data_IF_322826622488
#
_entry.id   IF_322826622488
#
_cell.length_a   1.000
_cell.length_b   1.000
_cell.length_c   1.000
_cell.angle_alpha   90.00
_cell.angle_beta   90.00
_cell.angle_gamma   90.00
#
_symmetry.space_group_name_H-M   'P 1'
#
loop_
_entity.id
_entity.type
_entity.pdbx_description
1 polymer ?
#
# COMPACT_ATOMS: atom_id res chain seq x y z
N UNK A 1 20.94 6.26 -10.35
CA UNK A 1 20.01 6.26 -8.33
C UNK A 1 19.44 5.06 -7.96
N UNK A 2 19.20 3.91 -7.21
CA UNK A 2 18.09 3.05 -7.21
C UNK A 2 17.00 3.94 -6.14
N UNK A 3 15.76 3.32 -6.79
CA UNK A 3 14.79 3.66 -5.90
C UNK A 3 13.87 3.07 -6.06
N UNK A 4 14.15 1.59 -5.56
CA UNK A 4 13.56 0.83 -5.20
C UNK A 4 14.57 -0.53 -4.34
N UNK A 5 13.83 -0.99 -3.46
CA UNK A 5 14.49 -2.26 -2.51
C UNK A 5 13.39 -3.22 -2.74
N UNK A 6 13.93 -4.81 -2.48
CA UNK A 6 12.81 -5.55 -2.45
C UNK A 6 13.37 -6.44 -0.80
N UNK A 7 12.65 -6.51 -0.20
CA UNK A 7 12.60 -7.19 0.90
C UNK A 7 11.79 -8.55 0.95
N UNK A 8 11.75 -9.13 2.19
CA UNK A 8 10.45 -10.26 2.52
C UNK A 8 10.49 -10.16 4.08
N UNK A 9 9.35 -10.19 4.40
CA UNK A 9 9.00 -10.18 6.10
C UNK A 9 9.34 -11.48 6.64
N UNK A 10 9.81 -11.53 7.70
CA UNK A 10 10.45 -12.76 8.56
C UNK A 10 10.11 -13.70 8.59
N UNK A 11 10.44 -14.88 8.40
CA UNK A 11 9.00 -16.35 8.06
C UNK A 11 8.33 -16.45 9.67
N UNK A 12 8.97 -16.05 10.47
CA UNK A 12 8.26 -16.17 11.88
C UNK A 12 6.97 -15.62 12.01
N UNK A 13 7.08 -14.14 11.62
CA UNK A 13 5.71 -13.51 11.40
C UNK A 13 5.23 -14.02 10.53
N UNK A 14 5.73 -14.30 9.19
CA UNK A 14 4.78 -14.48 8.46
C UNK A 14 3.86 -15.90 8.62
N UNK A 15 4.67 -17.03 9.26
CA UNK A 15 3.78 -18.00 9.64
C UNK A 15 2.65 -17.58 11.21
N UNK A 16 2.69 -16.42 11.42
CA UNK A 16 1.82 -15.70 12.63
C UNK A 16 0.64 -15.13 11.55
N UNK A 17 0.73 -14.99 10.59
CA UNK A 17 0.08 -13.48 9.81
C UNK A 17 -1.63 -14.85 9.41
N UNK A 18 -2.65 -14.62 9.88
CA UNK A 18 -3.79 -15.10 9.64
C UNK A 18 -4.67 -14.03 8.51
N UNK A 19 -4.87 -14.20 7.22
CA UNK A 19 -4.91 -12.90 6.08
C UNK A 19 -6.34 -12.68 6.75
N UNK A 20 -7.45 -14.05 7.08
CA UNK A 20 -9.37 -14.02 7.19
C UNK A 20 -8.99 -13.01 8.44
N UNK A 21 -8.22 -13.16 9.29
CA UNK A 21 -7.97 -12.38 10.45
C UNK A 21 -8.07 -10.54 10.26
N UNK A 22 -7.11 -10.55 9.63
CA UNK A 22 -6.56 -9.65 9.55
C UNK A 22 -7.92 -8.98 8.67
N UNK A 23 -8.18 -9.48 7.46
CA UNK A 23 -9.55 -9.04 6.68
C UNK A 23 -10.39 -8.56 7.84
N UNK A 24 -10.80 -8.82 8.99
CA UNK A 24 -11.99 -8.56 10.18
C UNK A 24 -11.50 -7.89 11.17
N UNK A 25 -10.01 -7.19 11.07
CA UNK A 25 -9.97 -6.69 12.42
C UNK A 25 -9.55 -5.33 11.64
N UNK A 26 -9.19 -5.38 10.06
CA UNK A 26 -8.56 -4.18 9.83
C UNK A 26 -9.74 -3.31 9.52
N UNK A 27 -10.95 -3.75 9.23
CA UNK A 27 -12.54 -2.90 9.43
C UNK A 27 -12.39 -2.13 7.91
N UNK A 28 -12.22 -2.51 7.22
CA UNK A 28 -12.33 -1.76 5.52
C UNK A 28 -13.42 -1.34 5.40
N UNK A 29 -13.21 -0.02 4.53
CA UNK A 29 -14.22 0.68 4.14
C UNK A 29 -14.14 1.08 2.69
N UNK A 30 -15.39 1.00 1.94
CA UNK A 30 -15.90 0.72 0.62
C UNK A 30 -16.27 2.78 0.35
N UNK A 31 -15.71 3.46 -0.15
CA UNK A 31 -15.61 4.89 0.23
C UNK A 31 -16.13 4.90 -1.42
N UNK A 32 -17.13 6.28 -1.28
CA UNK A 32 -18.41 6.42 -2.65
C UNK A 32 -16.59 8.07 -3.11
N UNK A 33 -15.97 7.39 -4.05
CA UNK A 33 -15.45 8.28 -4.84
C UNK A 33 -16.31 9.43 -6.53
N UNK A 34 -15.80 10.26 -6.87
CA UNK A 34 -16.03 11.28 -7.71
C UNK A 34 -14.89 11.51 -8.30
N UNK A 35 -15.58 11.12 -9.74
CA UNK A 35 -13.99 11.07 -10.63
C UNK A 35 -14.31 12.78 -11.35
N UNK A 36 -13.03 13.33 -12.13
CA UNK A 36 -13.13 14.36 -12.74
C UNK A 36 -14.48 15.20 -13.32
N UNK A 37 -15.25 14.22 -13.81
CA UNK A 37 -16.68 14.38 -14.74
C UNK A 37 -17.40 14.69 -13.84
N UNK A 38 -17.45 14.43 -12.40
CA UNK A 38 -18.65 14.37 -11.52
C UNK A 38 -19.40 13.52 -11.06
N UNK A 39 -18.84 12.31 -12.04
CA UNK A 39 -19.59 10.87 -11.48
C UNK A 39 -19.12 9.93 -10.27
N UNK A 40 -20.10 9.53 -9.61
CA UNK A 40 -20.24 8.85 -8.27
C UNK A 40 -19.82 7.30 -8.18
N UNK A 41 -18.71 6.76 -7.84
CA UNK A 41 -18.55 5.59 -7.84
C UNK A 41 -18.17 5.30 -6.36
N UNK A 42 -18.42 3.44 -6.38
CA UNK A 42 -17.67 2.76 -4.77
C UNK A 42 -16.78 2.66 -5.24
N UNK A 43 -15.65 2.53 -4.22
CA UNK A 43 -14.02 1.96 -4.49
C UNK A 43 -14.34 0.22 -4.44
N UNK A 44 -13.68 -0.17 -5.70
CA UNK A 44 -13.85 -1.79 -5.62
C UNK A 44 -12.77 -2.03 -4.55
N UNK A 45 -11.65 -1.15 -4.22
CA UNK A 45 -10.76 -1.91 -2.91
C UNK A 45 -11.54 -1.35 -1.75
N UNK A 46 -11.35 -2.19 -0.93
CA UNK A 46 -11.52 -1.71 0.15
C UNK A 46 -10.41 -0.61 1.33
N UNK A 47 -10.54 0.20 1.81
CA UNK A 47 -9.79 0.97 2.52
C UNK A 47 -9.68 1.21 4.21
N UNK A 48 -8.47 1.39 5.11
CA UNK A 48 -8.49 1.88 5.82
C UNK A 48 -7.54 2.96 5.96
N UNK A 49 -7.06 3.70 6.91
CA UNK A 49 -5.88 4.31 7.64
C UNK A 49 -5.63 4.46 9.03
N UNK A 50 -4.54 4.27 9.25
CA UNK A 50 -3.93 4.31 10.88
C UNK A 50 -2.84 5.39 11.07
N UNK A 51 -2.89 5.94 12.11
CA UNK A 51 -1.55 6.62 12.94
C UNK A 51 -2.05 7.12 14.38
N UNK A 52 -1.59 6.34 15.17
CA UNK A 52 -1.26 6.53 16.34
C UNK A 52 -0.79 8.52 17.09
N UNK A 53 -0.14 9.13 16.06
CA UNK A 53 -0.14 10.53 15.96
C UNK A 53 -0.92 10.98 15.42
N UNK A 54 -1.85 10.50 14.90
CA UNK A 54 -3.10 11.51 14.77
C UNK A 54 -3.09 12.14 13.04
N UNK A 55 -1.83 12.06 12.54
CA UNK A 55 -2.08 12.08 11.19
C UNK A 55 -2.76 11.81 9.99
N UNK A 56 -3.55 12.81 9.52
CA UNK A 56 -4.80 12.49 8.87
C UNK A 56 -4.19 12.07 7.27
N UNK A 57 -4.90 11.39 6.11
CA UNK A 57 -4.33 10.66 5.07
C UNK A 57 -5.19 11.60 3.59
N UNK A 58 -4.29 12.21 2.78
CA UNK A 58 -5.82 13.18 1.71
C UNK A 58 -5.18 11.78 0.72
N UNK A 59 -6.53 11.18 0.23
CA UNK A 59 -6.80 10.15 -0.42
C UNK A 59 -7.55 10.13 -1.47
N UNK A 60 -7.41 10.19 -2.71
CA UNK A 60 -8.75 10.76 -4.30
C UNK A 60 -9.43 11.69 -3.46
N UNK A 61 -8.96 13.09 -3.61
CA UNK A 61 -9.31 14.10 -2.98
C UNK A 61 -10.66 14.46 -1.18
N UNK A 62 -10.25 12.99 -0.68
CA UNK A 62 -11.13 12.80 0.47
C UNK A 62 -9.87 12.86 1.34
N UNK A 63 -10.39 13.03 2.80
CA UNK A 63 -9.57 13.33 4.20
C UNK A 63 -9.84 12.32 4.42
N UNK A 64 -8.63 11.20 4.89
CA UNK A 64 -8.94 9.71 5.70
C UNK A 64 -8.62 10.48 7.14
N UNK A 65 -9.42 10.45 8.34
CA UNK A 65 -9.48 10.26 9.31
C UNK A 65 -8.23 9.27 10.12
N UNK A 66 -7.46 9.24 10.68
CA UNK A 66 -6.45 8.62 11.53
C UNK A 66 -6.86 7.81 12.50
N UNK A 67 -7.47 6.82 12.63
CA UNK A 67 -7.57 5.56 13.50
C UNK A 67 -6.31 4.72 14.37
N UNK A 68 -6.48 4.31 15.77
CA UNK A 68 -4.93 3.96 16.42
C UNK A 68 -5.12 2.64 15.43
N UNK A 69 -3.45 2.34 15.54
CA UNK A 69 -3.23 1.48 14.71
C UNK A 69 -3.33 -0.02 15.81
N UNK A 70 -4.23 -0.90 14.88
CA UNK A 70 -4.16 -2.13 15.49
C UNK A 70 -3.15 -3.27 15.72
N UNK A 71 -3.28 -3.87 16.58
CA UNK A 71 -1.99 -4.80 17.74
C UNK A 71 -1.63 -5.88 16.34
N UNK A 72 -2.63 -6.34 15.50
CA UNK A 72 -2.51 -7.13 14.39
C UNK A 72 -1.05 -6.55 13.34
N UNK A 73 -0.87 -5.79 13.81
CA UNK A 73 -0.36 -5.03 12.90
C UNK A 73 1.19 -4.60 13.25
N UNK A 74 1.03 -4.80 14.64
CA UNK A 74 2.38 -5.06 15.46
C UNK A 74 3.68 -5.40 14.88
N UNK A 75 3.66 -6.51 14.63
CA UNK A 75 4.50 -7.48 14.56
C UNK A 75 5.66 -7.26 12.98
N UNK A 76 4.52 -7.02 12.02
CA UNK A 76 4.63 -6.50 10.86
C UNK A 76 5.48 -5.20 10.83
N UNK A 77 5.22 -4.18 11.73
CA UNK A 77 5.59 -2.79 11.48
C UNK A 77 7.20 -2.66 12.38
N UNK A 78 7.00 -3.88 13.37
CA UNK A 78 8.13 -3.60 14.15
C UNK A 78 9.42 -4.86 13.10
N UNK A 79 8.92 -5.51 12.65
CA UNK A 79 9.91 -6.20 11.21
C UNK A 79 10.39 -5.28 10.20
N UNK A 80 9.58 -4.21 9.76
CA UNK A 80 10.20 -3.47 8.77
C UNK A 80 10.92 -2.17 9.02
N UNK A 81 10.74 -1.80 10.65
CA UNK A 81 10.95 -1.07 11.23
C UNK A 81 12.68 -1.29 11.01
N UNK A 82 13.00 -2.82 11.79
CA UNK A 82 13.99 -3.58 11.76
C UNK A 82 14.93 -3.49 10.63
N UNK A 83 14.30 -3.92 9.66
CA UNK A 83 15.03 -3.70 8.18
C UNK A 83 15.27 -2.62 7.65
N UNK A 84 14.29 -1.42 7.72
CA UNK A 84 14.62 -0.41 7.32
C UNK A 84 15.22 0.65 7.64
N UNK A 85 15.58 0.67 9.48
CA UNK A 85 15.38 1.32 10.53
C UNK A 85 15.00 2.57 10.44
N UNK A 86 13.57 2.57 10.28
CA UNK A 86 12.64 3.61 9.75
C UNK A 86 11.60 3.71 10.83
N UNK A 87 11.11 4.60 11.24
CA UNK A 87 9.77 4.46 12.32
C UNK A 87 8.66 5.23 11.12
N UNK A 88 7.81 4.54 10.74
CA UNK A 88 7.22 4.72 9.63
C UNK A 88 5.81 4.86 10.48
N UNK A 89 4.88 6.01 10.86
CA UNK A 89 3.53 6.36 11.72
C UNK A 89 2.54 6.70 10.51
N UNK A 90 2.23 6.61 9.66
CA UNK A 90 1.14 6.69 8.94
C UNK A 90 1.12 4.90 7.97
N UNK A 91 -0.22 4.65 8.22
CA UNK A 91 -0.28 3.38 7.63
C UNK A 91 -1.79 3.38 6.18
N UNK A 92 -2.16 3.25 5.40
CA UNK A 92 -3.06 2.66 4.77
C UNK A 92 -2.92 1.29 4.44
N UNK A 93 -3.75 0.84 4.58
CA UNK A 93 -4.07 -0.60 4.30
C UNK A 93 -5.32 -0.70 3.01
N UNK A 94 -5.27 -1.45 1.90
CA UNK A 94 -5.82 -2.01 0.97
C UNK A 94 -6.35 -3.10 0.82
N UNK A 95 -7.74 -3.79 0.97
CA UNK A 95 -7.95 -4.87 0.54
C UNK A 95 -8.23 -5.06 -0.91
N UNK A 96 -7.65 -6.46 -1.46
CA UNK A 96 -8.40 -6.85 -3.02
C UNK A 96 -8.75 -7.82 -2.43
N UNK A 97 -10.19 -7.91 -3.09
CA UNK A 97 -11.05 -9.19 -2.78
C UNK A 97 -11.10 -10.11 -3.34
N UNK A 98 -10.11 -9.78 -5.23
CA UNK A 98 -9.88 -11.23 -5.94
C UNK A 98 -9.35 -10.17 -6.70
N UNK A 99 -8.82 -11.04 -8.14
CA UNK A 99 -7.51 -9.98 -9.36
C UNK A 99 -8.27 -9.70 -10.23
N UNK A 100 -9.69 -9.02 -10.21
CA UNK A 100 -10.26 -8.13 -10.63
C UNK A 100 -10.54 -6.89 -10.25
N UNK A 101 -10.16 -6.68 -8.87
CA UNK A 101 -9.90 -5.44 -8.06
C UNK A 101 -8.39 -4.90 -8.83
N UNK A 102 -8.64 -3.86 -8.97
CA UNK A 102 -7.12 -3.26 -9.35
C UNK A 102 -6.69 -1.98 -8.98
N UNK A 103 -5.67 -1.47 -8.97
CA UNK A 103 -5.47 0.49 -9.10
C UNK A 103 -4.82 0.67 -10.21
N UNK A 104 -5.04 1.79 -10.44
CA UNK A 104 -4.66 2.04 -11.99
C UNK A 104 -2.95 2.80 -11.75
N UNK A 105 -3.02 3.49 -12.91
CA UNK A 105 -1.41 4.09 -12.54
C UNK A 105 -1.85 5.60 -11.94
N UNK A 106 -0.65 5.46 -10.75
CA UNK A 106 -0.74 6.96 -9.94
C UNK A 106 0.43 7.26 -9.50
N UNK A 107 0.70 8.13 -8.96
CA UNK A 107 2.38 8.36 -8.23
C UNK A 107 1.27 8.46 -6.68
N UNK A 108 1.57 7.91 -5.71
CA UNK A 108 1.82 8.23 -3.91
C UNK A 108 2.21 10.37 -3.79
N UNK A 109 0.69 11.06 -3.58
CA UNK A 109 1.21 12.17 -3.51
C UNK A 109 1.79 12.60 -2.16
N UNK A 110 2.74 13.26 -1.93
CA UNK A 110 3.35 13.48 -0.18
C UNK A 110 2.92 14.66 -0.12
N UNK A 111 1.87 15.76 -0.41
CA UNK A 111 1.23 16.82 0.29
C UNK A 111 1.68 17.79 0.71
N UNK A 112 3.87 17.81 0.87
CA UNK A 112 4.63 18.71 1.39
C UNK A 112 4.67 17.86 2.46
N UNK A 113 3.77 16.72 3.55
CA UNK A 113 3.91 16.54 4.58
C UNK A 113 4.26 15.29 4.73
N UNK A 114 4.41 14.05 3.96
CA UNK A 114 4.89 12.79 3.77
C UNK A 114 6.51 13.20 3.35
N UNK A 115 7.41 12.41 3.44
CA UNK A 115 8.99 11.94 3.26
C UNK A 115 8.45 10.97 1.84
N UNK A 116 9.53 11.23 1.11
CA UNK A 116 9.32 10.31 -0.25
C UNK A 116 10.17 8.73 0.28
N UNK A 117 9.57 7.92 1.12
CA UNK A 117 10.42 6.82 1.71
C UNK A 117 8.68 5.86 2.02
N UNK A 118 8.18 4.88 1.40
CA UNK A 118 7.05 4.39 1.71
C UNK A 118 7.50 2.81 1.24
N UNK A 119 6.82 2.16 2.05
CA UNK A 119 7.04 0.65 2.27
C UNK A 119 5.44 -0.03 2.07
N UNK A 120 5.73 -1.03 0.62
CA UNK A 120 4.38 -1.49 0.42
C UNK A 120 4.65 -2.89 1.06
N UNK A 121 4.11 -4.12 1.57
CA UNK A 121 3.99 -4.95 2.34
C UNK A 121 2.69 -5.73 1.85
N UNK A 122 2.98 -6.86 1.26
CA UNK A 122 2.03 -7.57 0.09
C UNK A 122 1.34 -8.70 1.03
N UNK A 123 0.31 -9.22 1.27
CA UNK A 123 -0.11 -10.47 2.07
C UNK A 123 -1.24 -11.22 1.76
N UNK A 124 -1.05 -12.52 1.35
CA UNK A 124 -2.18 -13.27 0.54
C UNK A 124 -1.80 -13.58 -0.92
N UNK A 125 -2.87 -13.22 -2.08
CA UNK A 125 -2.30 -13.73 -3.40
C UNK A 125 -1.15 -12.72 -3.68
N UNK A 126 -0.84 -13.95 -4.91
CA UNK A 126 0.51 -13.25 -5.45
C UNK A 126 -0.15 -12.14 -6.67
N UNK A 127 0.25 -10.33 -6.66
CA UNK A 127 -0.37 -9.46 -8.02
C UNK A 127 0.78 -8.92 -8.16
N UNK A 128 0.46 -8.48 -9.11
CA UNK A 128 2.39 -7.53 -10.34
C UNK A 128 1.73 -6.30 -10.00
N UNK A 129 2.82 -5.95 -9.17
CA UNK A 129 3.34 -4.58 -9.26
C UNK A 129 3.61 -4.16 -10.47
N UNK A 130 3.32 -3.09 -10.76
CA UNK A 130 4.02 -2.42 -12.26
C UNK A 130 4.37 -0.69 -12.14
N UNK A 131 5.58 -1.06 -12.15
CA UNK A 131 5.86 0.63 -12.49
C UNK A 131 6.50 0.69 -13.96
N UNK A 132 5.91 2.29 -14.57
CA UNK A 132 6.65 2.63 -15.78
C UNK A 132 7.41 4.60 -15.08
N UNK A 133 8.41 4.33 -16.07
CA UNK A 133 9.20 5.75 -15.41
C UNK A 133 8.11 6.74 -16.44
N UNK A 134 8.10 7.90 -15.47
CA UNK A 134 7.12 9.08 -15.91
C UNK A 134 7.75 9.44 -17.38
N UNK A 135 8.93 10.18 -17.29
CA UNK A 135 9.63 10.91 -18.49
C UNK A 135 9.81 9.18 -20.03
N UNK A 136 9.53 8.28 -19.72
CA UNK A 136 9.65 7.23 -21.03
C UNK A 136 8.49 5.86 -20.80
N UNK A 137 7.39 5.97 -20.80
CA UNK A 137 6.08 5.25 -20.53
C UNK A 137 6.41 3.66 -21.28
N UNK A 138 7.35 3.67 -22.16
CA UNK A 138 7.44 2.62 -22.58
C UNK A 138 8.47 1.73 -21.80
N UNK A 139 9.03 2.42 -20.46
CA UNK A 139 10.33 1.87 -19.90
C UNK A 139 9.12 1.52 -18.65
N UNK A 140 9.49 -0.10 -18.68
CA UNK A 140 8.10 -0.59 -17.30
C UNK A 140 8.86 -1.67 -16.69
N UNK A 141 8.69 -1.98 -14.90
CA UNK A 141 9.28 -2.96 -14.81
C UNK A 141 8.14 -3.55 -13.65
N UNK A 142 8.31 -4.63 -13.92
CA UNK A 142 7.47 -5.26 -12.89
C UNK A 142 8.09 -6.25 -11.68
N UNK A 143 6.87 -6.20 -10.58
CA UNK A 143 7.47 -7.36 -9.53
C UNK A 143 6.40 -8.15 -8.85
N UNK A 144 6.67 -9.19 -8.97
CA UNK A 144 5.39 -10.49 -8.42
C UNK A 144 5.57 -9.90 -6.88
N UNK A 145 4.49 -9.19 -5.98
CA UNK A 145 3.96 -8.59 -4.83
C UNK A 145 3.83 -10.02 -4.34
N UNK A 146 3.92 -11.49 -3.91
CA UNK A 146 3.88 -12.90 -3.30
C UNK A 146 3.59 -12.44 -2.02
N UNK A 147 3.29 -13.34 -1.00
CA UNK A 147 2.58 -13.53 0.31
C UNK A 147 3.96 -13.01 1.06
N UNK A 148 4.04 -12.01 2.09
CA UNK A 148 5.24 -11.71 2.88
C UNK A 148 6.25 -10.82 1.75
N UNK A 149 6.09 -10.64 0.54
CA UNK A 149 6.95 -9.60 -0.42
C UNK A 149 6.91 -8.07 0.46
N UNK A 150 8.11 -7.41 0.18
CA UNK A 150 8.14 -6.14 0.85
C UNK A 150 8.76 -4.99 -0.43
N UNK A 151 7.98 -4.52 -0.46
CA UNK A 151 8.84 -3.33 -1.83
C UNK A 151 8.76 -1.64 -1.16
N UNK A 152 10.20 -1.29 -1.41
CA UNK A 152 10.65 0.20 -0.68
C UNK A 152 10.76 1.17 -1.44
N UNK A 153 9.90 1.91 -1.52
CA UNK A 153 9.93 2.68 -2.73
C UNK A 153 10.86 4.38 -2.11
N UNK A 154 11.56 5.11 -2.73
CA UNK A 154 12.62 6.21 -1.74
C UNK A 154 13.00 6.45 -3.20
N UNK A 155 13.93 7.72 -2.87
CA UNK A 155 14.74 8.54 -3.74
C UNK A 155 14.63 9.27 -4.91
N UNK A 156 13.57 9.76 -4.71
CA UNK A 156 12.63 10.55 -5.54
C UNK A 156 11.59 9.60 -6.82
N UNK A 157 11.25 8.27 -5.74
CA UNK A 157 10.60 7.61 -6.45
C UNK A 157 9.24 7.84 -7.39
N UNK A 158 8.67 8.29 -6.42
CA UNK A 158 7.07 9.69 -7.00
C UNK A 158 7.42 10.08 -8.49
N UNK A 159 8.90 10.92 -7.67
CA UNK A 159 8.59 11.80 -9.07
C UNK A 159 9.05 11.33 -10.29
N UNK A 160 9.63 10.09 -9.91
CA UNK A 160 10.32 9.48 -11.59
C UNK A 160 9.21 8.14 -12.29
N UNK A 161 8.45 7.58 -11.07
CA UNK A 161 7.70 6.35 -11.08
C UNK A 161 6.57 6.44 -11.10
N UNK A 162 5.31 6.09 -12.14
CA UNK A 162 4.15 5.78 -11.83
C UNK A 162 3.94 4.47 -11.56
N UNK A 163 2.54 4.63 -10.98
CA UNK A 163 2.48 2.71 -10.26
C UNK A 163 1.40 2.04 -10.21
N UNK A 164 1.32 0.58 -10.35
CA UNK A 164 0.02 -0.10 -10.82
C UNK A 164 -0.44 -1.06 -10.17
N UNK A 165 -1.86 -1.86 -9.79
CA UNK A 165 -1.47 -3.06 -9.58
C UNK A 165 -2.80 -3.55 -10.73
N UNK A 166 -2.21 -4.68 -11.40
CA UNK A 166 -2.79 -5.22 -12.39
C UNK A 166 -3.87 -5.98 -12.29
N UNK A 167 -4.50 -6.29 -13.33
CA UNK A 167 -5.69 -7.15 -13.32
C UNK A 167 -4.79 -8.95 -13.14
N UNK A 168 -5.53 -9.33 -12.28
CA UNK A 168 -5.53 -11.34 -12.44
C UNK A 168 -6.16 -12.08 -12.58
N UNK A 169 -5.93 -13.49 -12.67
CA UNK A 169 -7.25 -14.32 -12.77
C UNK A 169 -7.27 -14.92 -11.68
N UNK A 170 -6.66 -14.66 -10.69
CA UNK A 170 -6.79 -15.20 -9.14
C UNK A 170 -8.29 -14.73 -8.37
N UNK A 171 -8.69 -15.48 -7.55
CA UNK A 171 -10.09 -15.68 -6.78
C UNK A 171 -9.36 -15.28 -5.23
N UNK A 172 -8.57 -15.23 -5.26
CA UNK A 172 -7.92 -14.92 -3.89
C UNK A 172 -7.74 -13.25 -3.84
N UNK A 173 -7.88 -13.40 -2.07
CA UNK A 173 -8.08 -12.12 -1.59
C UNK A 173 -6.23 -11.35 -1.58
N UNK A 174 -6.03 -10.31 -1.67
CA UNK A 174 -4.51 -9.77 -0.84
C UNK A 174 -5.09 -8.35 -0.41
N UNK A 175 -4.41 -8.64 0.92
CA UNK A 175 -3.84 -6.97 1.75
C UNK A 175 -2.80 -6.42 1.17
N UNK A 176 -2.69 -5.53 0.75
CA UNK A 176 -1.21 -4.17 0.82
C UNK A 176 -1.28 -3.48 1.89
N UNK A 177 -0.25 -3.26 2.68
CA UNK A 177 -0.26 -2.44 3.75
C UNK A 177 1.31 -1.56 3.03
N UNK A 178 0.31 -0.36 3.11
CA UNK A 178 1.65 0.68 2.83
C UNK A 178 1.99 1.73 3.88
N UNK A 179 3.05 1.38 4.30
CA UNK A 179 3.22 2.27 5.37
C UNK A 179 4.35 3.54 5.11
N UNK A 180 3.90 4.38 5.83
CA UNK A 180 4.56 6.08 5.27
C UNK A 180 5.32 6.82 6.08
N UNK A 181 6.51 7.67 6.37
CA UNK A 181 6.66 8.38 7.09
C UNK A 181 6.36 9.96 6.94
N UNK A 182 6.02 10.35 8.23
CA UNK A 182 5.76 11.95 8.24
C UNK A 182 6.62 12.99 8.49
N UNK A 183 6.64 13.76 7.90
CA UNK A 183 8.43 14.72 7.59
C UNK A 183 8.39 14.96 9.61
#
# INVERSE_FOLDING_TARGET
MECFSISKLNEDILGKVCLNKLITELKFEYRELEDNTGCKYIEQRGTNWFSDKGYTFVYSNKIMEPKTIPKCLNSIINNIKIIYNIDYDGILVNLYKNGQVTMGWHVDPLYNEWIDDSVIVSLGSTRILQFRENKNMNNKIEFEMCNGRVIRMYNGCQEKWSHRVKKSKTTESRISIVLKKHK
#
